data_IF_954130366483
#
_entry.id   IF_954130366483
#
_cell.length_a   1.000
_cell.length_b   1.000
_cell.length_c   1.000
_cell.angle_alpha   90.00
_cell.angle_beta   90.00
_cell.angle_gamma   90.00
#
_symmetry.space_group_name_H-M   'P 1'
#
loop_
_entity.id
_entity.type
_entity.pdbx_description
1 polymer ?
#
# COMPACT_ATOMS: atom_id res chain seq x y z
N UNK A 1 30.60 53.40 -77.94
CA UNK A 1 30.53 51.98 -77.69
C UNK A 1 30.74 51.54 -76.18
N UNK A 2 31.93 52.29 -76.13
CA UNK A 2 32.07 52.34 -74.84
C UNK A 2 31.09 52.31 -73.20
N UNK A 3 30.01 53.11 -73.35
CA UNK A 3 28.72 53.68 -72.82
C UNK A 3 27.90 52.61 -72.46
N UNK A 4 27.77 51.92 -73.50
CA UNK A 4 26.72 50.35 -73.58
C UNK A 4 27.27 49.71 -72.52
N UNK A 5 29.07 48.98 -72.83
CA UNK A 5 29.36 48.23 -72.05
C UNK A 5 29.40 48.63 -70.41
N UNK A 6 29.54 49.88 -70.64
CA UNK A 6 29.41 50.36 -69.01
C UNK A 6 28.08 50.18 -68.49
N UNK A 7 27.25 50.68 -68.80
CA UNK A 7 25.68 50.28 -68.52
C UNK A 7 25.37 48.76 -68.12
N UNK A 8 25.92 47.56 -69.20
CA UNK A 8 26.07 46.12 -68.77
C UNK A 8 26.82 45.90 -67.58
N UNK A 9 27.70 46.35 -67.39
CA UNK A 9 28.63 46.18 -66.13
C UNK A 9 27.59 46.53 -64.66
N UNK A 10 27.18 48.17 -64.76
CA UNK A 10 26.54 48.58 -63.68
C UNK A 10 25.26 47.75 -63.65
N UNK A 11 24.56 47.23 -64.65
CA UNK A 11 23.42 46.06 -64.19
C UNK A 11 23.45 44.76 -63.91
N UNK A 12 24.79 44.62 -63.82
CA UNK A 12 25.11 43.32 -63.32
C UNK A 12 25.90 43.12 -62.54
N UNK A 13 26.28 44.57 -62.14
CA UNK A 13 26.61 44.43 -60.14
C UNK A 13 25.23 45.19 -59.56
N UNK A 14 24.57 45.61 -59.77
CA UNK A 14 23.43 46.00 -58.71
C UNK A 14 22.62 44.58 -59.03
N UNK A 15 22.58 43.60 -59.96
CA UNK A 15 21.66 42.47 -59.80
C UNK A 15 22.99 41.53 -59.06
N UNK A 16 24.06 41.07 -58.66
CA UNK A 16 24.83 40.68 -58.35
C UNK A 16 24.33 41.32 -56.43
N UNK A 17 24.49 42.40 -56.40
CA UNK A 17 24.38 42.64 -55.18
C UNK A 17 23.04 42.53 -54.69
N UNK A 18 21.74 42.45 -55.26
CA UNK A 18 20.51 42.32 -54.87
C UNK A 18 20.39 40.58 -54.11
N UNK A 19 20.94 40.10 -55.33
CA UNK A 19 21.27 38.51 -55.50
C UNK A 19 21.85 38.05 -53.82
N UNK A 20 22.85 39.03 -53.75
CA UNK A 20 23.37 38.79 -52.40
C UNK A 20 23.05 39.14 -51.27
N UNK A 21 22.35 40.52 -51.41
CA UNK A 21 21.25 41.01 -50.01
C UNK A 21 20.20 40.22 -49.70
N UNK A 22 19.40 39.49 -51.28
CA UNK A 22 18.66 38.02 -50.97
C UNK A 22 19.00 37.47 -49.72
N UNK A 23 20.09 36.67 -50.81
CA UNK A 23 20.75 35.45 -49.67
C UNK A 23 21.08 35.93 -48.37
N UNK A 24 21.70 36.94 -48.50
CA UNK A 24 21.98 37.23 -46.66
C UNK A 24 20.53 37.25 -45.42
N UNK A 25 19.63 38.05 -46.56
CA UNK A 25 17.93 37.94 -45.62
C UNK A 25 18.09 36.28 -45.49
N UNK A 26 17.79 35.33 -46.56
CA UNK A 26 17.45 34.36 -46.29
C UNK A 26 17.69 33.48 -45.18
N UNK A 27 19.80 33.15 -45.40
CA UNK A 27 20.44 32.99 -44.28
C UNK A 27 19.88 33.47 -42.97
N UNK A 28 19.89 35.06 -42.63
CA UNK A 28 19.07 35.35 -41.38
C UNK A 28 18.22 34.61 -40.98
N UNK A 29 17.01 34.66 -41.74
CA UNK A 29 16.16 33.77 -41.65
C UNK A 29 15.89 32.53 -41.07
N UNK A 30 16.40 32.25 -42.42
CA UNK A 30 17.07 30.49 -41.52
C UNK A 30 17.32 30.15 -40.28
N UNK A 31 18.47 30.77 -39.89
CA UNK A 31 19.11 30.59 -38.74
C UNK A 31 18.61 31.20 -37.52
N UNK A 32 17.48 32.22 -38.02
CA UNK A 32 16.88 32.67 -36.45
C UNK A 32 15.74 31.84 -36.47
N UNK A 33 14.98 31.27 -37.22
CA UNK A 33 13.79 29.96 -37.01
C UNK A 33 14.73 28.66 -36.57
N UNK A 34 15.97 28.41 -36.72
CA UNK A 34 17.01 27.44 -36.18
C UNK A 34 16.63 27.37 -35.03
N UNK A 35 16.96 28.73 -34.16
CA UNK A 35 17.60 29.03 -32.81
C UNK A 35 16.28 28.84 -32.27
N UNK A 36 15.36 29.53 -32.73
CA UNK A 36 13.78 29.25 -32.09
C UNK A 36 13.61 28.05 -31.95
N UNK A 37 13.79 26.97 -32.42
CA UNK A 37 13.46 25.36 -32.65
C UNK A 37 14.15 24.97 -31.78
N UNK A 38 15.38 25.03 -31.69
CA UNK A 38 16.45 24.79 -30.83
C UNK A 38 16.22 25.02 -29.21
N UNK A 39 16.46 25.92 -29.21
CA UNK A 39 15.44 26.37 -27.85
C UNK A 39 14.49 26.10 -27.26
N UNK A 40 13.37 25.83 -28.54
CA UNK A 40 12.38 25.12 -27.73
C UNK A 40 12.59 23.67 -27.48
N UNK A 41 13.12 23.02 -28.14
CA UNK A 41 13.46 22.38 -27.83
C UNK A 41 14.76 21.35 -26.45
N UNK A 42 15.54 22.54 -26.00
CA UNK A 42 15.90 22.17 -24.70
C UNK A 42 14.86 22.48 -23.84
N UNK A 43 14.11 23.31 -24.15
CA UNK A 43 13.28 24.04 -22.59
C UNK A 43 12.54 22.71 -22.50
N UNK A 44 11.95 21.75 -23.46
CA UNK A 44 10.56 20.73 -23.55
C UNK A 44 11.56 19.56 -23.07
N UNK A 45 12.86 19.53 -22.86
CA UNK A 45 13.77 18.25 -22.52
C UNK A 45 14.08 18.86 -20.86
N UNK A 46 14.19 19.96 -20.39
CA UNK A 46 14.70 20.34 -19.52
C UNK A 46 13.50 19.79 -18.70
N UNK A 47 12.11 20.42 -19.05
CA UNK A 47 11.00 19.85 -18.34
C UNK A 47 10.77 18.33 -18.14
N UNK A 48 10.86 17.46 -19.58
CA UNK A 48 10.78 16.45 -19.49
C UNK A 48 11.63 15.75 -18.27
N UNK A 49 13.26 15.99 -18.24
CA UNK A 49 13.83 15.84 -16.92
C UNK A 49 13.32 15.67 -15.96
N UNK A 50 13.21 17.21 -15.55
CA UNK A 50 12.31 17.92 -14.39
C UNK A 50 11.20 16.34 -13.88
N UNK A 51 10.38 16.29 -14.86
CA UNK A 51 9.14 15.24 -14.55
C UNK A 51 9.75 14.00 -13.75
N UNK A 52 10.65 13.70 -14.94
CA UNK A 52 11.26 12.40 -14.40
C UNK A 52 11.96 12.25 -13.63
N UNK A 53 12.90 13.41 -13.03
CA UNK A 53 13.49 13.48 -11.31
C UNK A 53 12.48 13.39 -10.17
N UNK A 54 11.33 14.01 -10.39
CA UNK A 54 10.42 14.07 -9.65
C UNK A 54 9.13 12.71 -9.19
N UNK A 55 9.24 12.28 -10.54
CA UNK A 55 9.08 10.43 -10.39
C UNK A 55 9.55 9.55 -10.13
N UNK A 56 10.93 9.50 -10.53
CA UNK A 56 11.84 8.65 -9.56
C UNK A 56 12.17 8.95 -7.84
N UNK A 57 12.07 10.01 -7.57
CA UNK A 57 11.97 10.52 -5.95
C UNK A 57 10.52 9.86 -5.39
N UNK A 58 9.33 10.18 -5.97
CA UNK A 58 8.30 9.54 -5.92
C UNK A 58 8.48 8.21 -5.65
N UNK A 59 8.92 7.42 -6.84
CA UNK A 59 8.98 5.80 -6.60
C UNK A 59 9.90 5.19 -5.42
N UNK A 60 10.73 5.76 -4.98
CA UNK A 60 11.51 5.61 -4.35
C UNK A 60 10.77 5.44 -2.79
N UNK A 61 10.53 6.81 -2.26
CA UNK A 61 9.72 7.09 -1.08
C UNK A 61 8.62 6.22 -0.87
N UNK A 62 7.92 6.18 -2.33
CA UNK A 62 6.24 4.56 -2.20
C UNK A 62 7.50 3.61 -2.13
N UNK A 63 7.98 2.93 -2.89
CA UNK A 63 8.93 1.66 -2.77
C UNK A 63 9.60 1.60 -1.06
N UNK A 64 10.13 2.53 -0.47
CA UNK A 64 10.80 2.35 0.91
C UNK A 64 9.45 2.33 2.04
N UNK A 65 8.53 2.86 1.51
CA UNK A 65 6.83 2.87 2.58
C UNK A 65 6.18 1.57 2.67
N UNK A 66 6.62 0.85 1.26
CA UNK A 66 5.85 -0.56 1.01
C UNK A 66 6.54 -1.21 1.88
N UNK A 67 7.56 -1.36 1.55
CA UNK A 67 8.58 -2.61 2.35
C UNK A 67 8.59 -2.36 3.89
N UNK A 68 9.00 -1.18 4.08
CA UNK A 68 8.22 -0.78 5.76
C UNK A 68 7.15 -1.64 6.13
N UNK A 69 5.92 -0.99 5.03
CA UNK A 69 4.19 -1.92 5.80
C UNK A 69 4.70 -2.72 5.47
N UNK A 70 5.36 -3.52 4.60
CA UNK A 70 5.50 -4.96 4.42
C UNK A 70 5.82 -5.82 5.47
N UNK A 71 6.90 -5.38 6.24
CA UNK A 71 7.81 -5.97 7.34
C UNK A 71 6.70 -5.94 8.82
N UNK A 72 6.12 -4.15 9.09
CA UNK A 72 4.99 -4.25 9.68
C UNK A 72 4.09 -5.37 9.44
N UNK A 73 3.62 -5.25 8.51
CA UNK A 73 2.26 -6.64 8.38
C UNK A 73 2.95 -7.77 9.00
N UNK A 74 4.05 -7.83 8.59
CA UNK A 74 4.69 -9.97 8.86
C UNK A 74 4.50 -10.18 10.24
N UNK A 75 5.51 -8.64 11.01
CA UNK A 75 5.28 -8.66 12.51
C UNK A 75 3.76 -8.85 13.31
N UNK A 76 2.89 -8.31 12.64
CA UNK A 76 1.30 -7.88 13.11
C UNK A 76 0.86 -9.21 12.78
N UNK A 77 0.92 -10.10 11.71
CA UNK A 77 0.71 -11.26 11.53
C UNK A 77 1.03 -12.19 12.71
N UNK A 78 2.17 -12.20 12.96
CA UNK A 78 3.33 -13.24 14.08
C UNK A 78 2.25 -13.13 14.78
N UNK A 79 2.34 -12.08 15.38
CA UNK A 79 1.48 -11.55 17.38
C UNK A 79 0.15 -12.08 16.91
N UNK A 80 -0.85 -11.56 15.71
CA UNK A 80 -1.51 -12.13 15.66
C UNK A 80 -2.07 -13.91 16.02
N UNK A 81 -1.42 -14.65 15.17
CA UNK A 81 -1.20 -15.86 14.89
C UNK A 81 -0.38 -16.60 16.64
N UNK A 82 0.39 -16.07 17.02
CA UNK A 82 0.63 -16.31 18.57
C UNK A 82 -0.72 -15.90 19.51
N UNK A 83 -1.16 -15.00 19.48
CA UNK A 83 -2.46 -14.50 20.44
C UNK A 83 -3.68 -15.57 19.67
N UNK A 84 -3.88 -16.24 18.57
CA UNK A 84 -4.43 -16.64 18.37
C UNK A 84 -4.52 -18.03 19.00
N UNK A 85 -2.92 -18.75 18.85
CA UNK A 85 -2.73 -20.23 19.96
C UNK A 85 -2.63 -19.87 21.21
N UNK A 86 -2.60 -18.77 22.07
CA UNK A 86 -2.71 -18.66 23.45
C UNK A 86 -4.37 -18.68 23.83
N UNK A 87 -5.16 -17.97 22.96
CA UNK A 87 -6.57 -17.83 22.74
C UNK A 87 -7.07 -19.60 22.83
N UNK A 88 -6.74 -20.01 21.78
CA UNK A 88 -7.14 -21.68 21.70
C UNK A 88 -6.10 -22.43 22.63
N UNK A 89 -5.51 -22.39 23.33
CA UNK A 89 -4.45 -22.75 24.71
C UNK A 89 -5.80 -22.80 25.71
N UNK A 90 -6.45 -21.31 26.14
CA UNK A 90 -7.02 -21.17 27.24
C UNK A 90 -8.36 -21.84 27.09
N UNK A 91 -8.63 -21.89 25.98
CA UNK A 91 -10.51 -22.27 25.30
C UNK A 91 -9.93 -23.30 25.91
N UNK A 92 -9.22 -24.49 25.17
CA UNK A 92 -9.45 -25.77 25.71
C UNK A 92 -8.59 -26.19 27.21
N UNK A 93 -8.08 -25.59 27.87
CA UNK A 93 -7.67 -25.48 29.43
C UNK A 93 -9.75 -25.07 30.21
N UNK A 94 -10.23 -24.05 29.59
CA UNK A 94 -11.27 -23.58 30.18
C UNK A 94 -12.39 -25.03 29.86
N UNK A 95 -12.16 -25.63 28.97
CA UNK A 95 -13.27 -26.70 28.27
C UNK A 95 -13.08 -27.60 29.06
N UNK A 96 -11.96 -28.54 28.89
CA UNK A 96 -11.13 -28.87 29.82
C UNK A 96 -11.71 -29.06 31.87
N UNK A 97 -11.58 -27.86 32.09
CA UNK A 97 -12.12 -27.36 33.67
C UNK A 97 -13.27 -27.84 33.99
N UNK A 98 -14.53 -27.38 32.97
CA UNK A 98 -15.39 -27.46 32.60
C UNK A 98 -16.02 -29.17 32.20
N UNK A 99 -15.08 -29.73 32.26
CA UNK A 99 -15.81 -31.39 31.86
C UNK A 99 -15.23 -31.39 33.33
N UNK A 100 -14.18 -31.30 34.16
CA UNK A 100 -13.61 -31.49 35.10
C UNK A 100 -15.04 -32.73 36.08
N UNK A 101 -14.67 -33.87 36.71
CA UNK A 101 -15.87 -34.17 37.82
C UNK A 101 -15.62 -33.44 38.90
N UNK A 102 -14.82 -32.26 39.22
CA UNK A 102 -14.44 -31.62 40.15
C UNK A 102 -15.64 -30.22 40.67
N UNK A 103 -15.51 -30.06 39.05
CA UNK A 103 -16.78 -28.83 38.59
C UNK A 103 -17.31 -29.11 38.58
N UNK A 104 -18.30 -30.28 38.27
CA UNK A 104 -19.59 -30.79 37.97
C UNK A 104 -20.45 -31.43 39.07
N UNK A 105 -19.54 -31.79 40.25
CA UNK A 105 -19.73 -32.07 41.91
C UNK A 105 -19.45 -30.00 42.50
N UNK A 106 -18.99 -29.37 42.23
CA UNK A 106 -19.14 -28.08 42.77
C UNK A 106 -20.23 -27.46 42.35
N UNK A 107 -20.60 -27.66 40.98
CA UNK A 107 -21.90 -27.03 40.74
C UNK A 107 -23.16 -27.67 41.19
N UNK A 108 -23.49 -29.02 40.94
CA UNK A 108 -24.23 -29.27 42.07
C UNK A 108 -24.03 -29.34 43.42
N UNK A 109 -23.07 -29.25 44.27
CA UNK A 109 -23.32 -28.32 45.83
C UNK A 109 -23.56 -27.34 45.73
N UNK A 110 -23.18 -26.06 44.29
CA UNK A 110 -24.13 -24.98 44.85
C UNK A 110 -24.97 -24.57 44.52
N UNK A 111 -25.79 -25.20 43.55
CA UNK A 111 -27.05 -25.56 43.61
C UNK A 111 -28.19 -26.05 44.01
N UNK A 112 -27.65 -27.27 44.86
CA UNK A 112 -28.63 -27.80 45.91
C UNK A 112 -28.92 -26.95 47.19
N UNK A 113 -26.93 -26.15 47.50
CA UNK A 113 -27.33 -25.28 48.65
C UNK A 113 -27.80 -23.78 48.47
N UNK A 114 -28.42 -23.32 46.89
CA UNK A 114 -29.17 -22.56 46.49
C UNK A 114 -31.07 -23.07 46.36
N UNK A 115 -30.97 -24.13 47.02
CA UNK A 115 -32.69 -24.59 46.56
C UNK A 115 -33.41 -25.51 45.01
N UNK A 116 -31.99 -25.55 44.62
CA UNK A 116 -32.39 -26.21 43.23
C UNK A 116 -33.33 -27.82 43.78
N UNK A 117 -33.98 -28.29 42.88
CA UNK A 117 -34.49 -29.63 43.07
C UNK A 117 -33.71 -30.63 42.34
N UNK A 118 -33.15 -31.72 42.73
CA UNK A 118 -32.24 -32.83 42.19
C UNK A 118 -32.46 -33.16 40.85
N UNK A 119 -34.19 -32.85 40.02
CA UNK A 119 -34.37 -33.29 39.10
C UNK A 119 -33.89 -32.13 38.24
N UNK A 120 -33.88 -30.99 38.45
CA UNK A 120 -33.04 -29.86 37.72
C UNK A 120 -31.87 -30.21 37.64
N UNK A 121 -30.89 -30.23 38.72
CA UNK A 121 -29.39 -30.33 38.56
C UNK A 121 -29.44 -31.32 37.91
N UNK A 122 -30.12 -32.44 37.47
CA UNK A 122 -29.77 -34.22 36.62
C UNK A 122 -30.14 -33.28 34.95
N UNK A 123 -30.93 -32.69 35.06
CA UNK A 123 -31.25 -32.36 33.52
C UNK A 123 -30.29 -31.01 33.06
N UNK A 124 -29.62 -30.23 34.16
CA UNK A 124 -28.72 -29.31 33.60
C UNK A 124 -27.19 -29.88 34.05
N UNK A 125 -27.22 -31.06 34.41
CA UNK A 125 -25.32 -31.55 34.30
C UNK A 125 -25.57 -32.87 33.51
N UNK A 126 -26.85 -33.24 33.22
CA UNK A 126 -26.59 -34.60 32.17
C UNK A 126 -26.87 -36.02 32.86
N UNK A 127 -26.78 -35.69 34.43
CA UNK A 127 -26.17 -36.86 35.15
C UNK A 127 -27.94 -37.34 35.71
N UNK A 128 -27.82 -38.93 35.84
CA UNK A 128 -28.98 -39.39 36.66
C UNK A 128 -29.01 -39.01 37.81
N UNK A 129 -30.60 -38.72 38.06
CA UNK A 129 -31.36 -38.34 39.21
C UNK A 129 -30.45 -39.10 40.69
N UNK A 130 -30.18 -40.75 40.54
CA UNK A 130 -29.57 -41.46 41.54
C UNK A 130 -27.90 -40.51 42.26
N UNK A 131 -27.25 -40.55 40.84
CA UNK A 131 -25.87 -40.06 40.48
C UNK A 131 -25.76 -38.86 41.61
N UNK A 132 -27.07 -37.75 41.16
CA UNK A 132 -26.79 -36.32 41.86
C UNK A 132 -26.84 -36.54 42.97
N UNK A 133 -27.75 -37.35 43.56
CA UNK A 133 -28.45 -38.02 45.21
C UNK A 133 -27.35 -37.89 46.12
N UNK A 134 -25.87 -39.16 45.70
CA UNK A 134 -25.30 -39.83 45.57
C UNK A 134 -24.09 -38.74 46.17
N UNK A 135 -24.31 -37.67 44.94
CA UNK A 135 -23.05 -36.66 45.33
C UNK A 135 -23.47 -35.96 46.22
N UNK A 136 -24.13 -35.25 46.89
CA UNK A 136 -25.18 -34.31 47.83
C UNK A 136 -25.02 -35.17 48.80
N UNK A 137 -25.44 -36.56 49.27
CA UNK A 137 -25.12 -37.38 49.93
C UNK A 137 -23.67 -38.05 51.05
N UNK A 138 -22.71 -37.28 49.61
CA UNK A 138 -21.17 -37.20 50.04
C UNK A 138 -20.13 -35.89 50.79
N UNK A 139 -20.33 -36.16 52.20
CA UNK A 139 -19.66 -34.65 52.16
C UNK A 139 -18.43 -35.05 51.97
N UNK A 140 -17.88 -34.05 51.77
CA UNK A 140 -16.40 -33.80 50.96
C UNK A 140 -15.36 -34.28 52.38
N UNK A 141 -14.34 -34.92 52.23
CA UNK A 141 -12.73 -34.46 52.84
C UNK A 141 -11.90 -33.67 52.42
#
# INVERSE_FOLDING_TARGET
MDTDISLWVLAGSTLVEILLLGLSLFFFLKLRKSEALVRTLQDRQQEFLQKLDANSRLEKEIVSTFAKRQEELVSLEEKLRDRAHEMRRLLDQAESFTKSPHFLRQTILSGHRRGQSVQALSQATGLSVDEVELIIDQPGV
#
